data_IF_386315567147
#
_entry.id   IF_386315567147
#
_cell.length_a   1.000
_cell.length_b   1.000
_cell.length_c   1.000
_cell.angle_alpha   90.00
_cell.angle_beta   90.00
_cell.angle_gamma   90.00
#
_symmetry.space_group_name_H-M   'P 1'
#
loop_
_entity.id
_entity.type
_entity.pdbx_description
1 polymer ?
#
# COMPACT_ATOMS: atom_id res chain seq x y z
N UNK A 1 7.91 -17.25 -12.19
CA UNK A 1 8.56 -15.69 -12.04
C UNK A 1 8.50 -16.29 -10.13
N UNK A 2 9.59 -16.48 -9.44
CA UNK A 2 9.28 -16.64 -8.49
C UNK A 2 9.98 -15.33 -7.50
N UNK A 3 8.90 -14.67 -6.87
CA UNK A 3 9.58 -13.54 -6.43
C UNK A 3 10.56 -14.09 -5.12
N UNK A 4 11.86 -14.44 -5.57
CA UNK A 4 12.76 -14.57 -4.87
C UNK A 4 13.39 -13.49 -4.18
N UNK A 5 13.00 -13.12 -3.06
CA UNK A 5 13.26 -11.56 -2.46
C UNK A 5 12.80 -10.48 -3.15
N UNK A 6 12.11 -9.80 -2.83
CA UNK A 6 11.71 -7.99 -2.60
C UNK A 6 13.10 -7.58 -2.31
N UNK A 7 13.38 -6.67 -3.60
CA UNK A 7 14.59 -5.59 -3.75
C UNK A 7 14.73 -4.95 -2.12
N UNK A 8 15.42 -4.79 -1.48
CA UNK A 8 15.33 -4.09 -0.07
C UNK A 8 15.14 -2.27 -0.54
N UNK A 9 15.58 -1.74 -1.95
CA UNK A 9 15.13 -0.70 -2.05
C UNK A 9 14.21 -0.15 -3.28
N UNK A 10 13.65 -1.29 -3.50
CA UNK A 10 12.19 -1.31 -4.17
C UNK A 10 10.70 -1.46 -3.85
N UNK A 11 9.87 -0.36 -4.01
CA UNK A 11 8.31 -0.89 -3.41
C UNK A 11 7.65 -0.71 -4.63
N UNK A 12 6.97 -1.83 -4.21
CA UNK A 12 5.76 -2.52 -5.23
C UNK A 12 4.50 -2.06 -5.72
N UNK A 13 4.23 -1.60 -6.75
CA UNK A 13 2.77 -1.85 -6.86
C UNK A 13 1.41 -2.38 -7.88
N UNK A 14 1.28 -3.21 -7.58
CA UNK A 14 0.52 -3.85 -8.53
C UNK A 14 -0.88 -3.25 -8.67
N UNK A 15 -1.35 -3.39 -10.31
CA UNK A 15 -2.89 -2.57 -10.70
C UNK A 15 -3.34 -3.82 -10.73
N UNK A 16 -4.43 -3.73 -9.93
CA UNK A 16 -5.29 -5.11 -10.04
C UNK A 16 -6.74 -5.09 -10.87
N UNK A 17 -7.30 -5.45 -11.68
CA UNK A 17 -8.28 -5.10 -12.69
C UNK A 17 -9.76 -5.59 -12.17
N UNK A 18 -9.64 -6.46 -11.42
CA UNK A 18 -10.42 -7.45 -10.47
C UNK A 18 -10.41 -8.02 -9.57
N UNK A 19 -10.10 -7.43 -8.57
CA UNK A 19 -9.49 -8.28 -7.54
C UNK A 19 -10.38 -9.18 -6.11
N UNK A 20 -11.39 -8.38 -6.35
CA UNK A 20 -12.69 -8.20 -5.16
C UNK A 20 -13.76 -7.66 -5.05
N UNK A 21 -14.63 -8.13 -4.23
CA UNK A 21 -16.09 -7.23 -3.92
C UNK A 21 -15.92 -6.25 -2.43
N UNK A 22 -14.57 -6.00 -2.47
CA UNK A 22 -14.03 -4.77 -1.39
C UNK A 22 -14.37 -3.47 -2.12
N UNK A 23 -14.68 -2.40 -1.46
CA UNK A 23 -15.00 -1.00 -2.10
C UNK A 23 -13.97 -0.24 -2.16
N UNK A 24 -13.00 -0.85 -1.12
CA UNK A 24 -11.76 0.29 -1.34
C UNK A 24 -10.97 0.45 -2.75
N UNK A 25 -10.30 1.75 -2.80
CA UNK A 25 -9.34 2.02 -3.88
C UNK A 25 -7.55 1.43 -4.46
N UNK A 26 -7.56 1.53 -3.25
CA UNK A 26 -6.03 0.49 -2.85
C UNK A 26 -5.77 0.05 -1.28
N UNK A 27 -4.85 -0.28 -1.76
CA UNK A 27 -4.07 -0.66 0.06
C UNK A 27 -2.37 -0.99 0.14
N UNK A 28 -2.02 -0.44 0.49
CA UNK A 28 -0.45 -0.57 1.05
C UNK A 28 -0.09 -0.04 2.89
N UNK A 29 -0.08 -1.05 3.33
CA UNK A 29 0.21 -0.63 4.90
C UNK A 29 1.49 -0.11 4.88
N UNK A 30 1.36 0.12 6.09
CA UNK A 30 2.37 1.17 6.80
C UNK A 30 3.25 0.91 6.79
N UNK A 31 4.60 1.55 5.96
CA UNK A 31 6.28 0.91 5.96
C UNK A 31 6.16 -0.20 5.31
N UNK A 32 5.10 -1.31 4.29
CA UNK A 32 4.95 -1.95 3.48
C UNK A 32 5.95 -1.65 2.03
N UNK A 33 6.17 -2.43 1.40
CA UNK A 33 7.47 -2.79 0.36
C UNK A 33 6.17 -3.51 -1.11
N UNK A 34 4.86 -3.67 -1.02
CA UNK A 34 3.64 -3.87 -1.52
C UNK A 34 2.47 -3.11 -1.03
N UNK A 35 2.49 -2.92 -2.31
CA UNK A 35 0.88 -1.80 -2.47
C UNK A 35 -0.65 -2.51 -4.01
N UNK A 36 -1.41 -1.98 -3.57
CA UNK A 36 -2.10 -2.49 -4.71
C UNK A 36 -2.97 -1.30 -5.07
N UNK A 37 -3.46 -1.41 -6.55
CA UNK A 37 -4.53 -0.64 -6.98
C UNK A 37 -5.48 -1.20 -7.05
N UNK A 38 -6.85 -0.95 -7.13
CA UNK A 38 -8.11 -2.02 -7.59
C UNK A 38 -8.20 -0.91 -8.83
N UNK A 39 -8.49 -1.34 -9.73
CA UNK A 39 -8.47 -0.55 -10.88
C UNK A 39 -10.36 -0.86 -11.68
N UNK A 40 -11.12 -1.27 -10.63
CA UNK A 40 -12.58 -1.84 -10.96
C UNK A 40 -13.06 -0.58 -10.16
N UNK A 41 -12.41 0.12 -9.06
CA UNK A 41 -12.99 0.96 -7.88
C UNK A 41 -12.68 2.57 -8.30
N UNK A 42 -11.72 2.36 -9.23
CA UNK A 42 -10.87 3.55 -9.60
C UNK A 42 -11.22 4.62 -11.01
N UNK A 43 -11.06 5.38 -11.46
CA UNK A 43 -11.18 6.07 -12.60
C UNK A 43 -9.97 6.50 -13.54
N UNK A 44 -9.84 5.75 -14.45
CA UNK A 44 -8.36 5.80 -15.43
C UNK A 44 -7.44 6.98 -14.85
N UNK A 45 -8.47 8.22 -14.45
CA UNK A 45 -7.32 9.83 -14.34
C UNK A 45 -7.51 9.45 -12.67
N UNK A 46 -8.14 9.11 -11.97
CA UNK A 46 -7.81 8.63 -10.51
C UNK A 46 -6.65 8.07 -10.19
N UNK A 47 -6.18 6.48 -10.85
CA UNK A 47 -4.94 5.89 -10.57
C UNK A 47 -4.28 6.02 -10.28
N UNK A 48 -3.83 7.21 -10.64
CA UNK A 48 -2.16 7.82 -10.72
C UNK A 48 -2.37 8.35 -9.26
N UNK A 49 -3.40 8.81 -8.45
CA UNK A 49 -3.79 9.93 -6.85
C UNK A 49 -3.99 8.74 -6.35
N UNK A 50 -4.34 7.44 -6.13
CA UNK A 50 -4.49 6.22 -5.56
C UNK A 50 -3.27 5.65 -5.54
N UNK A 51 -2.54 5.55 -6.46
CA UNK A 51 -0.90 5.09 -6.51
C UNK A 51 -0.52 6.06 -5.65
N UNK A 52 -0.40 7.40 -5.76
CA UNK A 52 0.36 8.08 -4.97
C UNK A 52 -0.04 8.03 -3.35
N UNK A 53 -1.24 8.29 -2.93
CA UNK A 53 -1.89 7.46 -1.37
C UNK A 53 -1.21 6.55 -0.80
N UNK A 54 -1.31 4.99 -1.41
CA UNK A 54 -0.61 4.02 -1.03
C UNK A 54 0.82 4.30 -1.24
N UNK A 55 1.36 4.85 -2.30
CA UNK A 55 3.49 4.89 -1.94
C UNK A 55 3.49 6.01 -0.54
N UNK A 56 2.68 6.60 -0.17
CA UNK A 56 2.76 7.42 0.99
C UNK A 56 2.54 6.79 2.11
N UNK A 57 2.05 5.48 2.05
CA UNK A 57 1.40 4.53 3.25
C UNK A 57 3.18 3.86 3.27
N UNK A 58 3.25 3.51 2.05
CA UNK A 58 5.09 2.24 2.09
C UNK A 58 5.95 3.15 2.27
N UNK A 59 6.07 4.23 1.29
CA UNK A 59 7.88 4.48 1.31
C UNK A 59 7.93 5.73 2.28
N UNK A 60 6.49 6.70 2.08
CA UNK A 60 6.99 7.94 3.15
C UNK A 60 5.79 7.54 4.69
N UNK A 61 5.23 6.38 5.13
CA UNK A 61 4.80 6.02 6.66
C UNK A 61 3.63 7.64 6.63
N UNK A 62 2.85 8.42 5.55
CA UNK A 62 2.21 9.20 5.90
C UNK A 62 0.79 8.48 6.35
N UNK A 63 0.13 8.76 7.34
CA UNK A 63 -0.87 8.35 8.18
C UNK A 63 -1.55 9.19 7.29
N UNK A 64 -3.28 8.79 6.67
CA UNK A 64 -4.22 9.18 6.77
C UNK A 64 -4.44 10.55 7.94
N UNK A 65 -5.30 11.86 7.29
CA UNK A 65 -5.35 13.13 8.27
C UNK A 65 -6.62 12.70 9.57
N UNK A 66 -6.96 11.76 8.71
CA UNK A 66 -8.10 11.48 10.17
C UNK A 66 -7.72 10.60 11.33
N UNK A 67 -6.65 9.90 11.30
CA UNK A 67 -5.98 8.72 11.77
C UNK A 67 -5.50 9.19 12.98
N UNK A 68 -5.51 8.56 13.96
CA UNK A 68 -5.32 8.90 15.37
C UNK A 68 -3.77 8.58 15.80
N UNK A 69 -2.81 8.10 14.76
CA UNK A 69 -1.32 8.07 14.64
C UNK A 69 -1.06 9.33 14.25
N UNK A 70 -1.47 10.55 13.37
CA UNK A 70 -1.22 10.92 13.35
C UNK A 70 -0.79 12.63 13.74
N UNK A 71 0.12 13.17 13.50
CA UNK A 71 0.60 14.36 14.26
C UNK A 71 -0.48 15.63 14.60
N UNK A 72 -1.16 15.54 13.64
CA UNK A 72 -2.65 16.43 13.68
C UNK A 72 -3.62 15.73 12.90
N UNK A 73 -4.37 15.35 13.67
CA UNK A 73 -6.04 14.79 13.83
C UNK A 73 -6.80 16.03 13.03
N UNK A 74 -7.42 15.34 11.76
CA UNK A 74 -8.14 16.37 11.39
C UNK A 74 -9.39 15.71 10.55
N UNK A 75 -10.84 16.30 10.49
CA UNK A 75 -11.96 15.12 10.14
C UNK A 75 -11.53 14.72 9.00
N UNK A 76 -12.14 13.07 8.59
CA UNK A 76 -12.02 12.90 7.27
C UNK A 76 -12.84 13.25 6.31
N UNK A 77 -12.50 12.97 5.03
CA UNK A 77 -13.15 13.77 3.81
C UNK A 77 -13.24 15.61 3.90
N UNK A 78 -12.33 15.59 4.79
CA UNK A 78 -12.47 17.83 5.24
C UNK A 78 -11.18 18.24 4.79
N UNK A 79 -10.19 18.14 4.03
CA UNK A 79 -9.41 18.56 3.80
C UNK A 79 -8.64 18.34 1.65
N UNK A 80 -7.83 19.16 1.49
CA UNK A 80 -7.06 18.85 0.07
C UNK A 80 -6.19 17.94 0.48
N UNK A 81 -5.63 17.16 1.03
CA UNK A 81 -4.85 16.40 1.45
C UNK A 81 -4.54 15.30 0.56
N UNK A 82 -3.53 14.95 0.10
CA UNK A 82 -3.47 13.24 -0.61
C UNK A 82 -3.71 12.02 0.10
N UNK A 83 -3.39 12.15 1.43
CA UNK A 83 -3.96 11.19 2.63
C UNK A 83 -5.10 11.15 3.18
N UNK A 84 -6.00 12.04 2.76
CA UNK A 84 -7.28 12.03 2.84
C UNK A 84 -8.18 11.48 1.74
N UNK A 85 -9.91 10.89 2.22
CA UNK A 85 -10.14 10.36 1.40
C UNK A 85 -11.22 11.34 0.17
N UNK A 86 -11.23 12.71 0.28
CA UNK A 86 -12.10 13.59 -0.31
C UNK A 86 -11.37 13.84 -1.47
N UNK A 87 -10.23 12.80 -2.74
CA UNK A 87 -9.76 12.75 -3.51
C UNK A 87 -8.20 14.00 -3.39
N UNK A 88 -8.46 14.74 -2.69
CA UNK A 88 -7.06 15.50 -2.68
C UNK A 88 -5.87 15.38 -3.14
N UNK A 89 -4.88 15.96 -3.71
CA UNK A 89 -3.51 16.18 -3.66
C UNK A 89 -2.48 16.71 -3.16
N UNK A 90 -2.99 17.19 -2.24
CA UNK A 90 -1.67 18.38 -1.80
C UNK A 90 -1.17 17.84 -0.47
N UNK A 91 -0.09 18.15 -0.13
CA UNK A 91 0.85 17.76 0.99
C UNK A 91 1.16 19.04 2.17
N UNK A 92 1.28 18.75 3.28
CA UNK A 92 1.64 19.59 4.24
C UNK A 92 2.96 19.48 4.35
N UNK A 93 3.59 20.71 4.61
CA UNK A 93 4.47 21.03 5.05
C UNK A 93 5.51 19.75 5.69
N UNK A 94 5.54 19.21 6.43
CA UNK A 94 5.87 18.11 7.33
C UNK A 94 5.81 17.01 6.02
N UNK A 95 4.84 16.59 5.75
CA UNK A 95 4.76 15.53 4.95
C UNK A 95 5.65 15.16 3.55
N UNK A 96 5.98 16.69 2.94
CA UNK A 96 6.89 17.09 1.87
C UNK A 96 8.13 16.68 2.33
N UNK A 97 8.28 17.42 3.55
CA UNK A 97 9.96 17.03 4.38
C UNK A 97 10.01 15.69 4.38
N UNK A 98 9.41 14.81 4.90
CA UNK A 98 9.48 13.17 4.95
C UNK A 98 9.55 12.55 3.75
N UNK A 99 9.52 13.10 2.64
CA UNK A 99 9.34 12.50 1.38
C UNK A 99 10.99 13.08 0.65
N UNK A 100 11.31 13.85 1.54
CA UNK A 100 12.96 14.89 0.86
C UNK A 100 13.63 14.15 1.66
N UNK A 101 13.36 14.48 2.92
CA UNK A 101 14.54 14.05 3.96
C UNK A 101 14.27 12.01 4.84
N UNK A 102 14.38 11.39 4.28
CA UNK A 102 13.94 9.95 4.71
C UNK A 102 14.33 9.75 6.38
N UNK A 103 15.77 9.55 5.89
CA UNK A 103 16.42 9.75 7.25
C UNK A 103 15.94 10.50 8.38
N UNK A 104 15.46 11.37 8.85
CA UNK A 104 14.61 12.37 9.50
C UNK A 104 13.35 11.14 10.56
N UNK A 105 13.17 9.23 9.77
CA UNK A 105 11.97 8.87 10.33
C UNK A 105 12.62 7.46 11.42
N UNK A 106 14.05 8.12 11.91
CA UNK A 106 14.56 6.94 12.61
C UNK A 106 14.31 6.23 13.99
N UNK A 107 12.39 6.62 14.13
CA UNK A 107 12.26 5.38 15.37
C UNK A 107 10.70 5.02 14.43
N UNK A 108 10.69 4.33 13.96
CA UNK A 108 9.05 4.22 13.54
C UNK A 108 9.00 2.76 13.34
N UNK A 109 9.62 1.91 13.74
CA UNK A 109 9.18 0.48 13.41
C UNK A 109 8.22 -0.19 14.81
N UNK A 110 7.26 0.37 15.00
CA UNK A 110 6.10 -0.09 15.91
C UNK A 110 4.81 0.40 15.86
N UNK A 111 4.67 1.13 14.25
CA UNK A 111 3.06 1.60 13.63
C UNK A 111 2.41 0.73 12.67
N UNK A 112 1.25 0.33 13.22
CA UNK A 112 0.22 0.22 12.50
C UNK A 112 -0.96 0.67 12.08
N UNK A 113 -0.93 1.41 10.81
CA UNK A 113 -2.67 1.76 10.68
C UNK A 113 -3.92 1.01 10.59
N UNK A 114 -5.08 0.90 11.33
CA UNK A 114 -6.44 -0.12 10.94
C UNK A 114 -6.72 -0.85 9.32
N UNK A 115 -6.19 0.64 8.56
CA UNK A 115 -6.01 -0.15 6.92
C UNK A 115 -5.19 -1.69 6.90
N UNK A 116 -4.15 -1.33 7.23
CA UNK A 116 -3.38 -2.45 7.88
C UNK A 116 -3.59 -3.26 8.27
N UNK A 117 -4.72 -3.63 8.88
CA UNK A 117 -5.09 -4.73 9.30
C UNK A 117 -5.16 -6.35 8.13
N UNK A 118 -5.04 -6.27 6.86
CA UNK A 118 -4.47 -7.16 6.00
C UNK A 118 -3.37 -7.47 6.06
N UNK A 119 -2.13 -7.44 6.95
CA UNK A 119 -1.12 -8.16 7.39
C UNK A 119 -1.01 -8.94 6.70
N UNK A 120 -2.19 -9.89 7.01
CA UNK A 120 -2.30 -11.58 7.20
C UNK A 120 -2.16 -12.43 6.13
N UNK A 121 -2.81 -11.71 5.56
CA UNK A 121 -3.28 -12.30 4.16
C UNK A 121 -1.99 -12.52 2.52
N UNK A 122 -1.10 -11.03 2.86
CA UNK A 122 0.11 -10.74 1.94
C UNK A 122 1.22 -11.62 1.53
N UNK A 123 1.39 -12.43 2.83
CA UNK A 123 2.43 -13.37 3.09
C UNK A 123 2.07 -14.89 2.50
N UNK A 124 1.05 -15.37 3.82
CA UNK A 124 0.21 -16.65 3.58
C UNK A 124 -0.20 -17.10 2.55
N UNK A 125 -1.03 -15.99 1.82
CA UNK A 125 -1.86 -16.58 -0.07
C UNK A 125 -0.62 -16.60 -0.96
N UNK A 126 0.52 -15.83 -0.80
CA UNK A 126 1.51 -16.11 -2.23
C UNK A 126 2.62 -17.05 -1.44
N UNK A 127 2.88 -17.89 -0.47
CA UNK A 127 3.81 -18.72 -0.21
C UNK A 127 2.52 -19.91 -0.65
N UNK A 128 1.27 -19.85 0.12
CA UNK A 128 -0.07 -21.33 -0.41
C UNK A 128 0.20 -21.26 -2.11
N UNK A 129 0.13 -20.59 -2.51
CA UNK A 129 0.12 -19.92 -3.94
C UNK A 129 1.00 -20.59 -4.76
N UNK A 130 2.27 -20.38 -4.45
CA UNK A 130 3.37 -20.53 -5.17
C UNK A 130 3.38 -22.58 -4.67
N UNK A 131 3.22 -22.75 -3.42
CA UNK A 131 3.80 -24.34 -3.31
C UNK A 131 2.72 -25.03 -4.06
N UNK A 132 1.17 -24.64 -4.84
CA UNK A 132 0.28 -25.41 -5.02
C UNK A 132 0.50 -25.17 -6.79
N UNK A 133 1.38 -24.33 -7.19
CA UNK A 133 1.82 -24.21 -8.68
C UNK A 133 3.17 -24.89 -8.80
N UNK A 134 4.08 -25.17 -7.74
CA UNK A 134 5.39 -25.73 -7.86
C UNK A 134 4.80 -27.47 -8.08
N UNK A 135 3.62 -27.64 -6.95
CA UNK A 135 3.46 -29.33 -7.29
C UNK A 135 2.74 -29.59 -8.37
N UNK A 136 2.12 -28.56 -9.04
CA UNK A 136 1.36 -28.85 -10.34
C UNK A 136 2.23 -29.12 -11.66
N UNK A 137 3.55 -27.58 -11.47
CA UNK A 137 4.28 -28.44 -12.79
C UNK A 137 5.08 -29.40 -11.89
N UNK A 138 5.45 -30.00 -11.12
CA UNK A 138 6.23 -31.29 -10.74
C UNK A 138 5.04 -32.25 -11.31
N UNK A 139 3.81 -32.48 -11.00
CA UNK A 139 3.01 -33.53 -11.78
C UNK A 139 2.97 -33.63 -13.21
N UNK A 140 3.01 -32.19 -13.68
CA UNK A 140 3.09 -32.29 -15.72
C UNK A 140 4.39 -32.69 -15.67
N UNK A 141 5.60 -32.85 -15.67
CA UNK A 141 7.06 -33.37 -15.52
C UNK A 141 6.79 -34.37 -15.62
N UNK A 142 6.34 -35.47 -14.65
CA UNK A 142 5.94 -36.97 -14.38
C UNK A 142 5.07 -37.63 -15.41
N UNK A 143 4.60 -36.84 -16.42
CA UNK A 143 3.93 -37.85 -17.16
C UNK A 143 4.56 -37.20 -18.90
#
# INVERSE_FOLDING_TARGET
MIFSGLADDTYYLFLIPNPTTDPRQGYMPINGQCGFVFLNNVSAEGVARVAAHELGHGVFRLYHTFSSDNRYVLPEGTTDNLMDYNGGTALYKYQWDYIHDPQTMLFAWAEEEEEGAMGILCFNQLESIVEKIEKLTLIKKQK
#
